data_IF_821958456448
#
_entry.id   IF_821958456448
#
_cell.length_a   1.000
_cell.length_b   1.000
_cell.length_c   1.000
_cell.angle_alpha   90.00
_cell.angle_beta   90.00
_cell.angle_gamma   90.00
#
_symmetry.space_group_name_H-M   'P 1'
#
loop_
_entity.id
_entity.type
_entity.pdbx_description
1 polymer ?
#
# COMPACT_ATOMS: atom_id res chain seq x y z
N UNK A 1 13.10 18.03 -5.63
CA UNK A 1 12.40 19.26 -6.81
C UNK A 1 10.96 18.42 -6.13
N UNK A 2 10.49 19.36 -5.34
CA UNK A 2 8.67 19.47 -4.99
C UNK A 2 8.83 21.40 -5.33
N UNK A 3 8.30 21.83 -6.71
CA UNK A 3 7.56 22.98 -6.37
C UNK A 3 5.97 23.20 -6.71
N UNK A 4 5.60 22.32 -5.66
CA UNK A 4 4.43 22.07 -5.30
C UNK A 4 4.07 23.13 -4.21
N UNK A 5 3.34 24.67 -5.32
CA UNK A 5 2.93 25.99 -4.91
C UNK A 5 1.23 25.65 -4.64
N UNK A 6 0.83 26.38 -3.45
CA UNK A 6 -0.58 26.40 -3.13
C UNK A 6 -1.08 27.72 -3.34
N UNK A 7 -2.06 28.35 -3.93
CA UNK A 7 -2.39 29.55 -4.29
C UNK A 7 -4.18 29.46 -3.76
N UNK A 8 -4.31 30.86 -2.67
CA UNK A 8 -5.95 31.44 -2.23
C UNK A 8 -6.07 31.67 -3.24
N UNK A 9 -7.27 31.58 -3.91
CA UNK A 9 -7.88 32.52 -4.90
C UNK A 9 -9.55 32.81 -4.22
N UNK A 10 -9.44 34.05 -4.51
CA UNK A 10 -10.80 34.71 -3.94
C UNK A 10 -10.75 35.94 -5.59
N UNK A 11 -11.99 35.79 -5.59
CA UNK A 11 -12.50 36.85 -6.50
C UNK A 11 -11.71 37.42 -8.18
N UNK A 12 -11.27 35.60 -8.80
CA UNK A 12 -10.12 35.67 -9.89
C UNK A 12 -9.09 36.22 -8.90
N UNK A 13 -8.39 36.18 -8.05
CA UNK A 13 -7.58 37.18 -7.62
C UNK A 13 -6.33 36.02 -6.74
N UNK A 14 -5.45 35.17 -7.14
CA UNK A 14 -4.68 34.34 -6.62
C UNK A 14 -3.72 34.92 -5.54
N UNK A 15 -3.23 34.36 -4.56
CA UNK A 15 -2.30 35.08 -3.67
C UNK A 15 -1.63 33.27 -3.15
N UNK A 16 -0.42 33.40 -3.36
CA UNK A 16 0.70 32.34 -3.29
C UNK A 16 0.54 32.14 -1.40
N UNK A 17 0.01 30.85 -0.91
CA UNK A 17 0.30 29.80 -0.11
C UNK A 17 2.23 29.44 0.00
N UNK A 18 2.72 30.05 1.06
CA UNK A 18 4.25 29.64 0.77
C UNK A 18 4.36 28.36 1.93
N UNK A 19 4.86 27.64 1.38
CA UNK A 19 4.57 25.99 1.87
C UNK A 19 6.52 26.07 2.18
N UNK A 20 6.49 25.47 3.57
CA UNK A 20 7.40 25.14 4.34
C UNK A 20 7.76 23.83 4.38
N UNK A 21 8.93 23.06 4.66
CA UNK A 21 9.66 21.72 5.06
C UNK A 21 9.99 21.99 6.52
N UNK A 22 9.69 23.00 7.44
CA UNK A 22 10.32 23.33 8.39
C UNK A 22 9.10 23.57 9.73
N UNK A 23 8.18 22.26 9.61
CA UNK A 23 7.44 21.49 10.49
C UNK A 23 8.30 21.05 11.91
N UNK A 24 7.99 21.27 12.78
CA UNK A 24 8.63 20.84 13.96
C UNK A 24 8.48 19.05 13.98
N UNK A 25 9.97 18.30 13.35
CA UNK A 25 9.24 17.10 12.94
C UNK A 25 8.83 16.38 13.92
N UNK A 26 8.47 16.14 15.22
CA UNK A 26 7.89 15.77 16.24
C UNK A 26 6.13 16.12 16.47
N UNK A 27 5.89 17.07 15.98
CA UNK A 27 4.20 17.62 15.21
C UNK A 27 3.71 17.03 14.43
N UNK A 28 5.01 17.22 13.20
CA UNK A 28 4.73 16.56 11.87
C UNK A 28 4.29 14.90 12.26
N UNK A 29 5.43 14.14 12.89
CA UNK A 29 5.15 12.51 13.01
C UNK A 29 3.70 12.45 13.62
N UNK A 30 3.61 13.04 15.18
CA UNK A 30 2.47 13.22 15.83
C UNK A 30 0.80 13.05 15.08
N UNK A 31 0.84 14.39 14.01
CA UNK A 31 0.06 14.70 12.96
C UNK A 31 -0.16 13.14 12.17
N UNK A 32 0.85 13.32 11.60
CA UNK A 32 1.11 11.80 10.67
C UNK A 32 -0.32 10.45 10.96
N UNK A 33 0.85 10.15 12.93
CA UNK A 33 0.34 8.84 13.61
C UNK A 33 -1.35 9.08 14.24
N UNK A 34 -1.73 10.30 14.08
CA UNK A 34 -3.20 10.68 14.62
C UNK A 34 -3.92 9.90 13.24
N UNK A 35 -3.98 10.48 12.33
CA UNK A 35 -4.37 10.59 10.55
C UNK A 35 -3.86 9.18 10.20
N UNK A 36 -2.89 8.23 10.26
CA UNK A 36 -1.96 7.35 9.58
C UNK A 36 -2.69 6.73 8.59
N UNK A 37 -3.89 6.36 8.56
CA UNK A 37 -4.84 5.27 8.14
C UNK A 37 -5.43 6.76 7.02
N UNK A 38 -5.86 7.51 6.79
CA UNK A 38 -6.43 8.34 6.33
C UNK A 38 -5.35 9.38 5.51
N UNK A 39 -4.26 9.17 5.85
CA UNK A 39 -2.68 10.00 5.16
C UNK A 39 -2.08 9.06 4.59
N UNK A 40 -1.65 7.82 4.77
CA UNK A 40 -0.85 7.06 4.62
C UNK A 40 -1.20 5.51 3.73
N UNK A 41 -2.88 5.33 4.14
CA UNK A 41 -3.53 4.19 4.60
C UNK A 41 -2.58 2.79 5.54
N UNK A 42 -1.98 3.38 6.74
CA UNK A 42 -1.69 2.42 7.42
C UNK A 42 -2.11 2.57 8.74
N UNK A 43 -2.59 1.53 9.48
CA UNK A 43 -2.77 1.44 10.73
C UNK A 43 -2.18 1.22 11.60
N UNK A 44 -2.01 2.75 12.50
CA UNK A 44 -1.05 2.87 13.52
C UNK A 44 -1.09 1.63 14.94
N UNK A 45 0.37 1.33 15.06
CA UNK A 45 0.11 0.29 16.26
C UNK A 45 0.84 0.99 17.13
N UNK A 46 2.08 1.87 16.82
CA UNK A 46 3.18 2.43 17.91
C UNK A 46 3.81 3.47 17.27
N UNK A 47 4.25 4.29 18.60
CA UNK A 47 5.67 5.70 18.09
C UNK A 47 6.90 5.18 19.20
N UNK A 48 7.76 5.51 18.17
CA UNK A 48 9.02 5.23 18.96
C UNK A 48 9.26 4.28 19.67
N UNK A 49 9.09 3.40 18.56
CA UNK A 49 9.07 2.10 19.28
C UNK A 49 11.03 1.35 19.15
N UNK A 50 11.27 0.84 20.40
CA UNK A 50 12.30 0.37 20.21
C UNK A 50 12.69 -0.98 20.22
N UNK A 51 13.95 -1.51 19.35
CA UNK A 51 14.08 -2.21 18.86
C UNK A 51 15.15 -3.35 19.75
N UNK A 52 15.23 -2.89 20.94
CA UNK A 52 15.83 -3.61 21.99
C UNK A 52 17.56 -3.41 21.67
N UNK A 53 18.07 -4.38 22.42
CA UNK A 53 19.73 -4.26 22.70
C UNK A 53 20.75 -4.76 21.21
N UNK A 54 19.71 -5.37 20.84
CA UNK A 54 21.29 -5.91 19.51
C UNK A 54 20.51 -4.85 18.07
N UNK A 55 19.80 -4.51 18.32
CA UNK A 55 19.56 -3.33 16.84
C UNK A 55 19.77 -1.88 17.55
N UNK A 56 19.46 -1.98 18.81
CA UNK A 56 20.37 -0.45 19.47
C UNK A 56 19.46 0.73 18.52
N UNK A 57 18.24 0.38 17.69
CA UNK A 57 17.65 1.25 17.48
C UNK A 57 15.97 1.80 18.10
N UNK A 58 15.44 2.79 17.31
CA UNK A 58 14.12 3.45 17.55
C UNK A 58 13.37 3.33 16.14
N UNK A 59 12.28 2.58 15.70
CA UNK A 59 11.20 3.00 14.89
C UNK A 59 10.39 3.79 15.23
N UNK A 60 10.82 5.16 14.37
CA UNK A 60 9.40 6.36 14.52
C UNK A 60 8.02 5.74 14.59
N UNK A 61 7.55 4.90 13.79
CA UNK A 61 5.91 4.57 13.73
C UNK A 61 6.03 3.06 12.90
N UNK A 62 5.44 2.45 13.47
CA UNK A 62 5.08 1.34 13.00
C UNK A 62 3.43 0.68 12.57
N UNK A 63 3.01 0.28 11.99
CA UNK A 63 1.67 -0.38 11.42
C UNK A 63 1.45 -1.04 10.46
N UNK A 64 0.65 -2.03 9.82
CA UNK A 64 -0.14 -3.21 8.82
C UNK A 64 -0.71 -2.12 7.67
N UNK A 65 -0.22 -2.27 6.29
CA UNK A 65 -0.88 -1.24 5.23
C UNK A 65 -2.32 -2.33 4.81
N UNK A 66 -2.54 -1.49 3.81
CA UNK A 66 -3.99 -1.79 3.48
C UNK A 66 -4.19 -3.31 3.46
N UNK A 67 -2.80 -3.95 2.65
CA UNK A 67 -2.97 -5.34 2.26
C UNK A 67 -2.42 -6.19 3.52
N UNK A 68 -2.49 -5.66 4.75
CA UNK A 68 -1.69 -6.51 5.54
C UNK A 68 -0.19 -6.55 5.50
N UNK A 69 0.67 -5.96 4.77
CA UNK A 69 2.06 -6.02 5.07
C UNK A 69 2.61 -5.00 6.05
N UNK A 70 3.25 -5.57 7.30
CA UNK A 70 4.11 -4.40 7.84
C UNK A 70 4.67 -3.76 7.85
N UNK A 71 4.64 -2.20 7.58
CA UNK A 71 4.96 -1.13 8.07
C UNK A 71 6.24 -0.44 8.75
N UNK A 72 6.83 -0.02 8.48
CA UNK A 72 7.69 1.01 9.29
C UNK A 72 7.87 2.38 8.73
N UNK A 73 7.65 3.38 9.34
CA UNK A 73 7.60 4.90 8.75
C UNK A 73 8.56 5.59 9.35
N UNK A 74 9.60 5.83 8.72
CA UNK A 74 11.08 6.71 9.29
C UNK A 74 10.66 8.57 8.83
N UNK A 75 11.09 9.51 9.33
CA UNK A 75 10.94 10.47 9.28
C UNK A 75 12.29 11.50 9.28
N UNK A 76 12.54 12.02 8.13
CA UNK A 76 14.19 12.58 7.77
C UNK A 76 14.44 13.93 8.63
N UNK A 77 15.20 13.79 9.72
CA UNK A 77 15.48 14.71 10.22
C UNK A 77 16.36 15.61 9.53
N UNK A 78 16.37 16.85 9.67
CA UNK A 78 16.83 18.41 8.80
C UNK A 78 18.61 17.41 8.79
N UNK A 79 18.87 17.61 7.70
CA UNK A 79 20.44 17.56 7.07
C UNK A 79 21.57 16.64 7.36
N UNK A 80 21.04 15.87 7.78
CA UNK A 80 21.88 14.69 8.14
C UNK A 80 21.65 13.79 8.71
N UNK A 81 21.31 12.94 7.91
CA UNK A 81 21.64 11.38 7.90
C UNK A 81 21.09 9.92 6.65
N UNK A 82 21.22 8.99 6.70
CA UNK A 82 21.18 8.34 5.58
C UNK A 82 19.60 7.79 6.34
N UNK A 83 18.54 8.64 6.30
CA UNK A 83 17.15 7.78 6.32
C UNK A 83 16.63 6.51 5.98
N UNK A 84 17.26 6.57 4.64
CA UNK A 84 17.14 4.92 3.92
C UNK A 84 17.88 3.81 5.16
N UNK A 85 19.19 4.37 5.50
CA UNK A 85 20.41 3.38 6.01
C UNK A 85 19.36 2.95 7.16
N UNK A 86 19.14 3.59 7.59
CA UNK A 86 18.53 3.72 9.13
C UNK A 86 17.35 2.86 9.18
N UNK A 87 16.29 3.24 8.07
CA UNK A 87 15.22 2.43 7.79
C UNK A 87 15.43 0.96 7.09
N UNK A 88 16.26 0.50 6.91
CA UNK A 88 16.79 -1.04 6.23
C UNK A 88 17.14 -1.68 7.39
N UNK A 89 17.70 -0.99 8.34
CA UNK A 89 18.40 -1.60 9.42
C UNK A 89 17.18 -2.25 10.20
N UNK A 90 16.21 -1.35 10.23
CA UNK A 90 15.07 -1.97 10.92
C UNK A 90 13.92 -2.97 10.17
N UNK A 91 14.01 -2.66 8.92
CA UNK A 91 13.72 -3.85 8.08
C UNK A 91 13.87 -5.13 8.54
N UNK A 92 15.75 -5.52 8.74
CA UNK A 92 15.98 -6.37 9.49
C UNK A 92 15.41 -6.77 10.62
N UNK A 93 14.95 -6.01 11.71
CA UNK A 93 14.40 -6.25 12.63
C UNK A 93 12.90 -6.70 12.81
N UNK A 94 12.23 -6.45 11.48
CA UNK A 94 11.14 -6.67 11.51
C UNK A 94 11.19 -8.02 10.87
N UNK A 95 11.79 -8.63 10.29
CA UNK A 95 12.26 -9.89 9.79
C UNK A 95 12.45 -11.28 10.80
N UNK A 96 13.44 -10.32 11.56
CA UNK A 96 13.51 -10.94 12.94
C UNK A 96 12.56 -11.68 14.03
N UNK A 97 11.95 -10.34 14.41
CA UNK A 97 10.99 -10.03 15.46
C UNK A 97 9.61 -10.24 15.01
N UNK A 98 9.08 -11.28 14.01
CA UNK A 98 7.46 -11.16 13.06
C UNK A 98 6.24 -11.96 14.95
N UNK A 99 6.66 -12.72 15.45
CA UNK A 99 5.73 -12.61 16.46
C UNK A 99 5.54 -11.15 17.54
N UNK A 100 6.50 -10.03 17.69
CA UNK A 100 6.66 -8.90 18.13
C UNK A 100 5.66 -8.57 17.50
N UNK A 101 5.28 -7.90 15.96
CA UNK A 101 4.61 -7.29 15.15
C UNK A 101 3.28 -7.90 15.37
N UNK A 102 3.37 -9.19 14.95
CA UNK A 102 1.57 -9.98 15.56
C UNK A 102 1.21 -9.32 16.95
N UNK A 103 2.06 -9.61 17.64
CA UNK A 103 1.47 -9.27 18.86
C UNK A 103 0.36 -8.08 19.14
N UNK A 104 1.54 -6.87 18.65
CA UNK A 104 0.95 -5.64 18.43
C UNK A 104 0.07 -5.29 17.86
N UNK A 105 -0.38 -6.25 16.93
CA UNK A 105 -1.62 -5.67 15.92
C UNK A 105 -2.32 -6.56 16.39
N UNK A 106 -2.37 -7.73 17.02
CA UNK A 106 -3.19 -8.38 18.42
C UNK A 106 -3.94 -7.35 19.46
N UNK A 107 -3.01 -7.05 19.80
CA UNK A 107 -3.41 -6.02 21.16
C UNK A 107 -3.86 -4.95 20.25
N UNK A 108 -3.62 -3.96 19.21
CA UNK A 108 -4.53 -2.99 18.87
C UNK A 108 -5.36 -3.21 17.85
N UNK A 109 -5.50 -4.09 17.51
CA UNK A 109 -6.51 -4.22 16.02
C UNK A 109 -7.11 -5.42 16.14
N UNK A 110 -6.76 -6.68 16.75
CA UNK A 110 -7.60 -7.51 17.10
C UNK A 110 -7.06 -9.08 16.20
N UNK A 111 -7.35 -10.01 16.58
CA UNK A 111 -7.39 -11.11 16.00
C UNK A 111 -7.09 -11.33 14.82
N UNK A 112 -8.11 -11.24 14.45
CA UNK A 112 -8.62 -11.17 12.83
C UNK A 112 -7.44 -10.60 11.85
N UNK A 113 -7.20 -9.22 12.41
CA UNK A 113 -6.00 -8.76 11.80
C UNK A 113 -4.60 -9.07 12.00
N UNK A 114 -4.34 -9.67 12.99
CA UNK A 114 -3.39 -9.95 13.44
C UNK A 114 -3.29 -11.43 12.54
N UNK A 115 -4.23 -12.53 12.10
CA UNK A 115 -4.59 -13.63 11.47
C UNK A 115 -3.92 -13.24 9.76
N UNK A 116 -4.47 -11.76 9.12
CA UNK A 116 -4.08 -11.19 7.66
C UNK A 116 -2.62 -10.30 7.61
N UNK A 117 -1.96 -10.50 8.59
CA UNK A 117 -0.38 -10.29 8.49
C UNK A 117 0.50 -10.77 7.48
N UNK A 118 0.96 -9.83 6.16
CA UNK A 118 1.51 -10.55 5.41
C UNK A 118 3.14 -10.73 5.10
N UNK A 119 3.36 -11.01 5.57
CA UNK A 119 5.48 -10.84 5.66
C UNK A 119 5.65 -11.02 4.74
N UNK A 120 4.91 -11.01 3.28
CA UNK A 120 5.99 -11.39 2.04
C UNK A 120 6.12 -10.11 1.44
N UNK A 121 6.04 -9.13 1.46
CA UNK A 121 6.89 -7.68 1.11
C UNK A 121 6.43 -6.45 1.83
N UNK A 122 7.59 -6.58 3.31
CA UNK A 122 7.29 -5.51 4.14
C UNK A 122 7.69 -4.27 3.51
N UNK A 123 7.18 -2.93 3.77
CA UNK A 123 6.95 -1.34 3.17
C UNK A 123 7.83 -0.81 4.17
N UNK A 124 8.72 0.11 3.71
CA UNK A 124 9.30 0.95 4.22
C UNK A 124 8.98 2.37 3.82
N UNK A 125 8.02 3.17 4.16
CA UNK A 125 7.73 4.84 4.12
C UNK A 125 9.28 5.52 4.88
N UNK A 126 9.74 6.42 4.34
CA UNK A 126 10.40 7.73 4.55
C UNK A 126 9.94 9.07 4.17
N UNK A 127 9.66 9.64 5.10
CA UNK A 127 9.17 11.35 5.30
C UNK A 127 10.15 11.89 5.06
N UNK A 128 10.29 12.77 4.55
CA UNK A 128 10.80 14.15 4.48
C UNK A 128 10.20 15.43 3.74
N UNK A 129 11.03 16.34 3.60
CA UNK A 129 10.70 17.85 3.38
C UNK A 129 10.91 17.83 1.63
N UNK A 130 12.42 17.34 1.64
CA UNK A 130 12.38 17.09 0.11
C UNK A 130 13.36 16.19 0.10
N UNK A 131 13.61 15.33 -1.35
CA UNK A 131 14.69 14.35 -1.76
C UNK A 131 15.62 14.47 -2.90
N UNK A 132 16.84 14.10 -2.43
CA UNK A 132 17.78 14.28 -3.66
C UNK A 132 17.77 13.18 -4.44
N UNK A 133 18.36 13.19 -6.09
CA UNK A 133 18.22 12.14 -6.85
C UNK A 133 18.73 11.34 -6.60
N UNK A 134 19.83 11.78 -5.64
CA UNK A 134 20.86 10.34 -4.86
C UNK A 134 20.01 9.65 -3.97
N UNK A 135 19.11 10.02 -3.20
CA UNK A 135 18.25 9.26 -2.39
C UNK A 135 16.92 8.63 -3.19
N UNK A 136 16.91 8.72 -4.55
CA UNK A 136 15.82 8.45 -5.13
C UNK A 136 16.42 7.15 -6.18
N UNK A 137 17.73 7.25 -6.78
CA UNK A 137 18.43 6.24 -7.48
C UNK A 137 19.12 5.18 -6.13
N UNK A 138 18.94 5.61 -5.15
CA UNK A 138 19.08 4.57 -4.01
C UNK A 138 18.43 3.50 -3.83
N UNK A 139 16.93 4.10 -3.45
CA UNK A 139 16.52 3.42 -3.52
C UNK A 139 15.69 2.30 -4.24
N UNK A 140 16.16 2.46 -5.91
CA UNK A 140 16.15 1.64 -7.12
C UNK A 140 16.70 0.63 -6.87
N UNK A 141 18.17 0.79 -6.28
CA UNK A 141 19.32 0.04 -6.27
C UNK A 141 19.18 -1.05 -5.43
N UNK A 142 18.13 -0.75 -4.12
CA UNK A 142 18.16 -1.53 -2.97
C UNK A 142 17.28 -2.89 -3.45
N UNK A 143 16.10 -2.76 -4.21
CA UNK A 143 15.49 -3.64 -4.68
C UNK A 143 14.40 -4.16 -3.53
N UNK A 144 13.98 -3.44 -2.69
CA UNK A 144 12.96 -3.37 -1.20
C UNK A 144 12.04 -2.64 -1.79
N UNK A 145 10.61 -2.64 -1.41
CA UNK A 145 9.68 -1.80 -1.21
C UNK A 145 9.96 -0.62 -0.16
N UNK A 146 10.22 0.40 -1.10
CA UNK A 146 10.51 1.67 -0.19
C UNK A 146 9.65 2.64 -0.94
N UNK A 147 8.69 3.75 0.05
CA UNK A 147 8.26 4.79 -0.37
C UNK A 147 9.04 5.88 -0.24
N UNK A 148 9.59 6.84 -1.10
CA UNK A 148 9.94 8.75 -0.64
C UNK A 148 8.53 9.20 -1.30
N UNK A 149 8.27 9.78 0.61
CA UNK A 149 7.08 11.02 0.58
C UNK A 149 7.66 12.41 1.04
N UNK A 150 7.44 13.05 0.22
CA UNK A 150 7.71 14.80 0.54
C UNK A 150 6.70 14.91 1.09
N UNK A 151 6.60 16.10 2.17
CA UNK A 151 5.95 16.90 2.65
C UNK A 151 5.84 18.34 2.43
N UNK A 152 5.01 19.37 2.35
CA UNK A 152 5.33 20.20 2.76
C UNK A 152 3.95 21.25 3.54
N UNK A 153 4.08 21.92 4.74
CA UNK A 153 3.41 22.07 5.39
C UNK A 153 2.95 24.24 4.68
N UNK A 154 1.55 24.32 4.42
CA UNK A 154 1.47 25.52 3.90
C UNK A 154 1.05 26.41 5.33
N UNK A 155 1.09 26.03 6.22
CA UNK A 155 -0.08 26.80 7.61
C UNK A 155 -0.84 26.93 7.85
N UNK A 156 -1.46 27.47 8.74
CA UNK A 156 -3.47 27.14 8.18
C UNK A 156 -4.10 25.76 8.45
N UNK A 157 -3.59 24.89 9.04
CA UNK A 157 -4.21 23.31 9.05
C UNK A 157 -3.73 23.02 7.77
N UNK A 158 -2.89 23.34 6.79
CA UNK A 158 -3.14 22.62 5.65
C UNK A 158 -1.41 21.83 5.06
N UNK A 159 -2.00 20.61 4.94
CA UNK A 159 -0.19 19.84 4.96
C UNK A 159 -0.55 19.47 3.68
N UNK A 160 0.33 19.17 2.46
CA UNK A 160 0.42 18.44 1.46
C UNK A 160 1.45 16.95 1.92
N UNK A 161 0.68 15.85 1.27
CA UNK A 161 2.16 14.62 1.64
C UNK A 161 1.94 14.41 -0.24
N UNK A 162 3.47 14.36 -0.92
CA UNK A 162 3.53 14.10 -2.38
C UNK A 162 4.25 12.60 -2.20
N UNK A 163 3.71 11.63 -3.10
CA UNK A 163 4.97 9.83 -3.01
C UNK A 163 5.71 10.48 -3.99
N UNK A 164 6.98 10.79 -3.82
CA UNK A 164 8.26 11.28 -4.87
C UNK A 164 9.09 10.07 -5.32
N UNK A 165 9.40 8.92 -4.83
CA UNK A 165 9.13 7.33 -5.58
C UNK A 165 8.73 5.81 -4.67
N UNK A 166 8.28 5.52 -5.21
CA UNK A 166 7.88 4.28 -4.72
C UNK A 166 8.31 2.94 -5.59
N UNK A 167 9.38 1.67 -4.73
CA UNK A 167 9.89 0.88 -5.16
C UNK A 167 9.04 -0.72 -4.69
N UNK A 168 8.60 -1.02 -5.49
CA UNK A 168 7.57 -2.65 -5.12
C UNK A 168 8.39 -3.54 -4.09
N UNK A 169 9.85 -3.88 -5.27
CA UNK A 169 10.52 -4.67 -4.16
C UNK A 169 10.73 -5.77 -4.83
N UNK A 170 11.37 -6.79 -4.23
CA UNK A 170 11.88 -8.01 -4.80
C UNK A 170 11.03 -9.17 -3.75
N UNK A 171 9.62 -10.00 -4.09
CA UNK A 171 9.01 -10.74 -3.25
C UNK A 171 9.64 -11.97 -2.63
N UNK A 172 9.86 -11.96 -1.50
CA UNK A 172 10.59 -13.25 -1.02
C UNK A 172 9.49 -14.17 -0.43
N UNK A 173 9.18 -15.22 -1.28
CA UNK A 173 8.07 -15.43 -0.11
C UNK A 173 8.40 -16.61 1.29
N UNK A 174 8.58 -15.83 2.02
CA UNK A 174 8.45 -16.68 3.63
C UNK A 174 7.41 -17.97 4.01
N UNK A 175 7.63 -18.97 3.37
CA UNK A 175 7.59 -20.06 4.10
C UNK A 175 7.93 -20.15 5.64
N UNK A 176 6.63 -19.78 6.46
CA UNK A 176 6.79 -19.76 8.02
C UNK A 176 7.10 -21.58 7.42
N UNK A 177 8.34 -22.55 8.02
CA UNK A 177 8.68 -23.33 8.30
C UNK A 177 8.26 -23.78 10.06
N UNK A 178 6.52 -23.55 10.10
CA UNK A 178 6.40 -24.51 11.57
C UNK A 178 7.47 -25.30 11.55
N UNK A 179 8.10 -25.73 12.75
CA UNK A 179 8.58 -26.64 13.00
C UNK A 179 8.64 -27.73 13.28
N UNK A 180 7.92 -28.84 13.21
CA UNK A 180 7.23 -30.01 13.65
C UNK A 180 8.64 -30.86 13.60
N UNK A 181 9.02 -31.14 15.20
CA UNK A 181 9.98 -31.64 15.41
C UNK A 181 10.20 -33.10 15.00
N UNK A 182 11.03 -33.86 14.54
CA UNK A 182 11.13 -35.25 13.82
C UNK A 182 10.52 -36.20 14.71
N UNK A 183 9.26 -37.45 14.28
CA UNK A 183 9.45 -38.93 14.58
C UNK A 183 9.02 -39.71 13.37
N UNK A 184 9.62 -40.49 12.80
CA UNK A 184 9.36 -41.05 11.61
C UNK A 184 8.25 -42.15 11.20
N UNK A 185 7.51 -42.08 10.46
CA UNK A 185 6.88 -43.22 9.56
C UNK A 185 6.37 -42.98 8.95
N UNK A 186 6.72 -43.68 7.56
CA UNK A 186 6.47 -43.14 6.24
C UNK A 186 4.70 -43.59 6.32
N UNK A 187 4.02 -42.95 5.71
CA UNK A 187 2.23 -42.97 4.38
C UNK A 187 2.71 -41.82 3.49
N UNK A 188 2.23 -42.13 2.22
CA UNK A 188 1.77 -40.84 1.57
C UNK A 188 0.37 -40.23 1.75
N UNK A 189 0.36 -38.79 2.66
CA UNK A 189 -1.00 -38.43 2.63
C UNK A 189 -0.92 -37.12 1.96
N UNK A 190 -2.25 -37.51 0.54
CA UNK A 190 -3.10 -36.56 0.51
C UNK A 190 -3.05 -35.23 0.33
N UNK A 191 -2.99 -35.04 -1.47
CA UNK A 191 -2.52 -33.84 -1.92
C UNK A 191 -2.90 -32.32 -1.02
N UNK A 192 -2.09 -31.48 -0.73
CA UNK A 192 -1.79 -30.57 -0.37
C UNK A 192 -2.48 -29.67 -1.34
N UNK A 193 -3.73 -28.99 -1.51
CA UNK A 193 -3.93 -28.09 -2.48
C UNK A 193 -3.35 -26.79 -2.23
N UNK A 194 -2.35 -26.72 -2.81
CA UNK A 194 -1.50 -25.17 -2.90
C UNK A 194 -2.07 -24.27 -3.64
N UNK A 195 -2.78 -22.82 -2.74
CA UNK A 195 -3.47 -22.04 -2.89
C UNK A 195 -2.87 -21.31 -4.49
N UNK A 196 -3.45 -21.26 -4.99
CA UNK A 196 -2.85 -20.68 -6.39
C UNK A 196 -2.89 -19.01 -6.50
N UNK A 197 -1.39 -18.78 -6.95
CA UNK A 197 -1.27 -17.20 -6.79
C UNK A 197 -2.43 -16.48 -7.94
N UNK A 198 -2.33 -15.07 -7.72
CA UNK A 198 -3.26 -14.52 -8.71
C UNK A 198 -1.90 -14.88 -9.85
N UNK A 199 -0.95 -14.36 -10.07
CA UNK A 199 -0.02 -14.24 -10.73
C UNK A 199 -0.19 -15.79 -11.85
N UNK A 200 -0.40 -17.18 -11.22
CA UNK A 200 -1.00 -18.21 -11.52
C UNK A 200 -1.73 -18.06 -12.38
N UNK A 201 -2.89 -17.51 -11.61
CA UNK A 201 -4.23 -17.73 -12.43
C UNK A 201 -4.61 -16.58 -13.44
N UNK A 202 -3.81 -15.49 -13.09
CA UNK A 202 -3.62 -15.18 -14.76
C UNK A 202 -2.93 -15.91 -15.94
N UNK A 203 -2.35 -16.43 -15.65
CA UNK A 203 -0.89 -16.99 -16.38
C UNK A 203 -2.08 -18.24 -17.06
N UNK A 204 -3.01 -18.34 -16.85
CA UNK A 204 -3.68 -19.94 -16.91
C UNK A 204 -4.85 -19.20 -17.28
N UNK A 205 -5.23 -17.82 -17.60
CA UNK A 205 -6.52 -16.85 -17.98
C UNK A 205 -6.65 -17.21 -19.48
N UNK A 206 -7.90 -17.43 -19.35
CA UNK A 206 -8.16 -17.17 -21.53
C UNK A 206 -7.82 -16.27 -21.45
N UNK A 207 -7.28 -16.04 -23.09
CA UNK A 207 -6.71 -14.88 -23.72
C UNK A 207 -7.32 -13.65 -23.55
N UNK A 208 -8.72 -13.80 -23.93
CA UNK A 208 -9.74 -12.55 -23.95
C UNK A 208 -9.79 -12.21 -22.77
N UNK A 209 -9.38 -12.68 -21.48
CA UNK A 209 -9.65 -12.52 -20.24
C UNK A 209 -8.49 -11.68 -20.09
N UNK A 210 -6.64 -11.89 -20.76
CA UNK A 210 -5.79 -11.25 -20.42
C UNK A 210 -5.99 -10.34 -20.94
N UNK A 211 -6.50 -10.19 -21.98
CA UNK A 211 -6.45 -8.72 -23.38
C UNK A 211 -7.53 -7.68 -22.34
N UNK A 212 -8.72 -8.25 -21.95
CA UNK A 212 -9.31 -7.48 -21.04
C UNK A 212 -8.57 -6.80 -19.86
N UNK A 213 -7.85 -7.95 -19.23
CA UNK A 213 -6.96 -7.13 -18.19
C UNK A 213 -5.77 -6.05 -18.87
N UNK A 214 -5.43 -6.12 -19.86
CA UNK A 214 -4.18 -5.75 -20.07
C UNK A 214 -4.83 -3.93 -20.52
N UNK A 215 -6.08 -3.81 -21.10
CA UNK A 215 -6.68 -2.84 -21.45
C UNK A 215 -7.16 -2.33 -19.74
N UNK A 216 -7.53 -2.35 -18.61
CA UNK A 216 -7.77 -2.08 -17.67
C UNK A 216 -5.95 -1.76 -17.28
N UNK A 217 -5.27 -2.77 -16.89
CA UNK A 217 -3.83 -1.98 -17.10
C UNK A 217 -3.41 -0.94 -17.14
N UNK A 218 -3.53 -0.76 -18.37
CA UNK A 218 -3.34 0.08 -19.33
C UNK A 218 -3.85 1.61 -18.68
N UNK A 219 -5.10 1.54 -18.36
CA UNK A 219 -6.13 2.50 -17.70
C UNK A 219 -5.25 2.99 -16.69
N UNK A 220 -5.00 1.78 -15.83
CA UNK A 220 -4.67 2.18 -14.76
C UNK A 220 -3.06 2.50 -14.33
N UNK A 221 -2.11 2.05 -14.93
CA UNK A 221 -1.19 2.88 -14.56
C UNK A 221 -0.55 4.00 -15.78
N UNK A 222 -1.42 4.46 -17.04
CA UNK A 222 -1.46 5.62 -17.75
C UNK A 222 -1.29 7.08 -17.18
N UNK A 223 -2.23 6.74 -15.77
CA UNK A 223 -2.53 8.11 -15.34
C UNK A 223 -1.09 8.66 -14.40
N UNK A 224 -0.61 8.05 -14.59
CA UNK A 224 0.96 8.46 -13.96
C UNK A 224 1.23 8.29 -12.54
N UNK A 225 2.07 7.59 -11.95
CA UNK A 225 2.09 7.69 -10.25
C UNK A 225 1.98 6.46 -9.55
N UNK A 226 1.01 5.49 -10.62
CA UNK A 226 0.06 4.30 -9.70
C UNK A 226 1.13 3.00 -9.77
N UNK A 227 1.40 2.55 -9.25
CA UNK A 227 2.18 1.31 -9.13
C UNK A 227 1.45 0.23 -8.42
N UNK A 228 2.15 -0.71 -9.65
CA UNK A 228 1.41 -2.27 -9.80
C UNK A 228 1.96 -2.82 -8.74
N UNK A 229 1.46 -3.81 -8.03
CA UNK A 229 1.94 -4.90 -6.81
C UNK A 229 1.04 -6.33 -7.12
N UNK A 230 1.75 -7.01 -7.26
CA UNK A 230 1.06 -8.70 -7.15
C UNK A 230 0.48 -9.17 -5.39
N UNK A 231 -0.13 -9.33 -5.58
CA UNK A 231 -0.65 -9.86 -3.74
C UNK A 231 -0.58 -11.33 -4.08
N UNK A 232 -0.93 -12.15 -3.23
CA UNK A 232 -1.62 -13.57 -3.15
C UNK A 232 -2.41 -13.65 -3.92
N UNK A 233 -3.83 -12.68 -3.85
CA UNK A 233 -5.20 -13.03 -4.14
C UNK A 233 -5.65 -12.22 -5.56
N UNK A 234 -5.39 -11.02 -5.89
CA UNK A 234 -5.43 -10.06 -6.24
C UNK A 234 -4.26 -9.21 -6.66
N UNK A 235 -4.15 -8.26 -7.90
CA UNK A 235 -3.07 -7.53 -8.45
C UNK A 235 -3.87 -5.84 -7.25
N UNK A 236 -2.92 -5.12 -6.47
CA UNK A 236 -2.68 -4.18 -6.01
C UNK A 236 -2.71 -3.16 -6.92
N UNK A 237 -2.88 -1.56 -7.47
CA UNK A 237 -2.73 -0.30 -7.87
C UNK A 237 -3.10 0.77 -6.53
N UNK A 238 -1.56 1.28 -6.80
CA UNK A 238 -1.28 1.83 -5.36
C UNK A 238 -0.77 3.44 -5.71
N UNK A 239 -1.08 4.71 -5.42
CA UNK A 239 0.04 5.41 -5.06
C UNK A 239 0.14 5.57 -3.32
N UNK A 240 -0.06 6.77 -2.84
CA UNK A 240 0.65 6.33 -1.18
C UNK A 240 -0.40 5.10 -0.66
N UNK A 241 -2.19 5.49 -0.82
CA UNK A 241 -3.16 4.09 -1.22
C UNK A 241 -3.09 3.44 -1.82
N UNK A 242 -4.09 2.50 -1.32
CA UNK A 242 -4.47 1.42 -2.79
C UNK A 242 -5.88 2.44 -3.75
N UNK A 243 -5.81 2.22 -4.40
CA UNK A 243 -6.38 2.96 -5.89
C UNK A 243 -7.41 1.95 -6.39
N UNK A 244 -7.13 0.82 -6.74
CA UNK A 244 -7.89 -0.59 -7.40
C UNK A 244 -7.35 -1.65 -6.81
N UNK A 245 -8.14 -3.01 -6.91
CA UNK A 245 -7.48 -4.26 -6.26
C UNK A 245 -8.33 -4.91 -7.95
N UNK A 246 -7.75 -6.14 -8.42
CA UNK A 246 -8.07 -6.38 -9.30
C UNK A 246 -8.00 -8.28 -8.94
N UNK A 247 -8.83 -8.90 -8.82
CA UNK A 247 -9.15 -10.61 -9.34
C UNK A 247 -9.65 -10.82 -10.25
N UNK A 248 -9.09 -12.26 -10.68
CA UNK A 248 -9.38 -13.03 -11.85
C UNK A 248 -10.59 -13.82 -11.53
N UNK A 249 -11.69 -13.95 -12.51
CA UNK A 249 -12.79 -15.50 -12.45
C UNK A 249 -12.97 -15.91 -13.55
N UNK A 250 -11.52 -17.15 -13.90
CA UNK A 250 -12.34 -17.33 -14.98
C UNK A 250 -12.75 -18.19 -15.68
N UNK A 251 -13.77 -19.04 -14.85
CA UNK A 251 -14.38 -19.90 -14.79
C UNK A 251 -16.15 -18.75 -15.53
N UNK A 252 -16.22 -17.66 -14.82
CA UNK A 252 -16.95 -16.88 -15.44
C UNK A 252 -16.55 -15.47 -16.23
N UNK A 253 -15.66 -15.54 -16.85
CA UNK A 253 -14.75 -14.56 -17.59
C UNK A 253 -15.27 -13.02 -17.36
N UNK A 254 -14.56 -12.93 -15.74
CA UNK A 254 -15.02 -11.77 -15.24
C UNK A 254 -13.90 -11.12 -14.36
N UNK A 255 -13.38 -9.90 -14.72
CA UNK A 255 -12.25 -9.41 -13.82
C UNK A 255 -13.50 -8.17 -12.48
N UNK A 256 -12.83 -9.08 -11.42
CA UNK A 256 -13.40 -8.42 -10.42
C UNK A 256 -12.51 -7.22 -9.70
N UNK A 257 -12.87 -6.15 -10.35
CA UNK A 257 -12.37 -4.99 -10.14
C UNK A 257 -12.55 -4.49 -8.39
N UNK A 258 -12.13 -4.21 -7.35
CA UNK A 258 -12.59 -2.86 -6.53
C UNK A 258 -11.84 -1.77 -6.61
N UNK A 259 -12.51 -1.06 -6.15
CA UNK A 259 -12.21 0.94 -6.55
C UNK A 259 -12.23 1.66 -5.29
N UNK A 260 -11.35 2.28 -4.66
CA UNK A 260 -11.47 3.56 -3.35
C UNK A 260 -12.27 4.38 -3.83
N UNK A 261 -13.87 4.30 -4.06
CA UNK A 261 -14.75 5.23 -4.20
C UNK A 261 -15.79 5.02 -3.22
N UNK A 262 -16.38 6.03 -2.87
CA UNK A 262 -17.26 5.85 -2.30
C UNK A 262 -19.27 5.42 -2.82
N UNK A 263 -19.33 4.25 -2.48
CA UNK A 263 -20.54 3.36 -2.96
C UNK A 263 -21.81 4.77 -2.57
N UNK A 264 -21.58 5.28 -1.61
CA UNK A 264 -22.82 6.18 -1.62
C UNK A 264 -22.99 7.19 -2.58
N UNK A 265 -22.03 7.54 -3.51
CA UNK A 265 -21.58 8.46 -4.52
C UNK A 265 -21.91 7.98 -6.17
N UNK A 266 -22.03 6.80 -5.99
CA UNK A 266 -22.49 5.91 -7.37
C UNK A 266 -24.06 5.38 -7.37
N UNK A 267 -24.36 5.34 -8.78
CA UNK A 267 -25.54 4.24 -8.94
C UNK A 267 -24.63 3.28 -9.00
N UNK A 268 -25.57 2.25 -7.86
CA UNK A 268 -25.55 0.93 -7.85
C UNK A 268 -26.42 -0.01 -9.02
N UNK A 269 -25.72 -0.63 -9.84
CA UNK A 269 -25.95 -1.76 -10.66
C UNK A 269 -25.97 -2.90 -10.44
N UNK A 270 -27.05 -3.77 -10.41
CA UNK A 270 -26.80 -5.47 -10.00
C UNK A 270 -26.04 -5.97 -11.18
N UNK A 271 -24.97 -7.06 -10.64
CA UNK A 271 -24.46 -7.47 -11.90
C UNK A 271 -22.92 -6.86 -12.18
N UNK A 272 -22.69 -5.11 -12.49
CA UNK A 272 -21.94 -4.52 -12.40
C UNK A 272 -21.86 -4.07 -11.06
N UNK A 273 -22.32 -2.74 -10.45
CA UNK A 273 -21.70 -2.39 -9.27
C UNK A 273 -22.11 -3.13 -8.54
N UNK A 274 -21.60 -2.87 -7.25
CA UNK A 274 -21.96 -3.31 -5.48
C UNK A 274 -21.08 -2.78 -4.83
N UNK A 275 -22.33 -2.34 -3.78
CA UNK A 275 -21.48 -1.76 -1.86
C UNK A 275 -21.18 -3.19 -1.56
N UNK A 276 -19.72 -2.87 -1.30
CA UNK A 276 -18.85 -4.24 -0.49
C UNK A 276 -18.48 -3.92 1.29
N UNK A 277 -19.25 -2.83 1.50
CA UNK A 277 -18.47 -2.14 3.29
C UNK A 277 -19.41 -3.37 3.72
N UNK A 278 -18.63 -3.85 4.96
CA UNK A 278 -18.87 -4.90 5.65
C UNK A 278 -19.12 -5.90 5.45
N UNK A 279 -18.85 -6.45 4.27
CA UNK A 279 -18.77 -7.69 3.55
C UNK A 279 -17.27 -8.05 3.61
N UNK A 280 -16.89 -9.52 3.78
CA UNK A 280 -15.59 -10.26 4.20
C UNK A 280 -15.53 -10.66 2.54
N UNK A 281 -14.25 -9.62 2.23
CA UNK A 281 -13.88 -9.83 0.81
C UNK A 281 -12.25 -9.43 0.83
N UNK A 282 -12.00 -10.12 -0.49
CA UNK A 282 -10.27 -10.26 -0.84
C UNK A 282 -10.29 -9.15 -1.42
N UNK A 283 -8.88 -8.19 -1.15
CA UNK A 283 -9.00 -6.61 -1.69
C UNK A 283 -9.44 -5.55 -0.93
N UNK A 284 -8.81 -4.47 -1.44
CA UNK A 284 -9.30 -3.19 -0.99
C UNK A 284 -9.72 -2.41 -1.52
N UNK A 285 -10.64 -1.58 -0.96
CA UNK A 285 -11.80 -0.61 -1.64
C UNK A 285 -13.36 -1.30 -1.73
N UNK A 286 -14.31 0.11 -1.24
CA UNK A 286 -15.15 -0.05 -1.09
C UNK A 286 -16.88 -0.87 -2.04
N UNK A 287 -16.34 -0.18 -3.40
CA UNK A 287 -17.04 -0.28 -4.55
C UNK A 287 -16.24 -1.79 -5.70
N UNK A 288 -17.26 -2.68 -5.57
CA UNK A 288 -16.85 -3.87 -6.44
C UNK A 288 -17.45 -3.62 -7.95
N UNK A 289 -16.80 -3.23 -8.69
CA UNK A 289 -16.88 -3.08 -10.28
C UNK A 289 -16.80 -4.92 -10.99
N UNK A 290 -17.65 -5.41 -11.42
CA UNK A 290 -17.43 -6.76 -12.28
C UNK A 290 -17.01 -6.14 -13.50
N UNK A 291 -16.40 -6.87 -14.67
CA UNK A 291 -16.05 -6.36 -15.75
C UNK A 291 -16.03 -8.00 -16.78
N UNK A 292 -16.77 -7.89 -17.52
CA UNK A 292 -16.56 -8.92 -18.60
C UNK A 292 -16.73 -8.76 -20.11
N UNK A 293 -17.01 -7.75 -20.37
CA UNK A 293 -16.51 -7.13 -21.77
C UNK A 293 -15.60 -5.94 -21.89
N UNK A 294 -15.42 -5.46 -22.78
CA UNK A 294 -14.99 -4.02 -23.75
C UNK A 294 -16.19 -3.11 -23.30
N UNK A 295 -17.37 -3.19 -23.31
CA UNK A 295 -18.61 -2.05 -22.77
C UNK A 295 -18.46 -2.11 -21.24
N UNK A 296 -17.97 -3.22 -20.79
CA UNK A 296 -18.16 -2.77 -18.92
C UNK A 296 -16.91 -2.28 -18.80
N UNK A 297 -15.81 -2.32 -19.48
CA UNK A 297 -14.52 -1.54 -19.22
C UNK A 297 -14.67 -0.27 -19.76
N UNK A 298 -15.31 0.34 -20.96
CA UNK A 298 -15.71 1.31 -21.24
C UNK A 298 -16.56 2.48 -19.90
N UNK A 299 -17.98 1.00 -19.91
CA UNK A 299 -18.62 1.99 -18.68
C UNK A 299 -17.49 2.10 -17.26
N UNK A 300 -16.76 1.43 -16.93
CA UNK A 300 -16.22 1.84 -15.23
C UNK A 300 -15.08 2.64 -15.53
N UNK A 301 -15.00 3.31 -17.42
CA UNK A 301 -13.73 4.07 -17.03
C UNK A 301 -13.93 5.73 -16.53
N UNK A 302 -14.93 5.75 -15.98
CA UNK A 302 -15.20 6.97 -14.86
C UNK A 302 -15.02 6.50 -13.66
N UNK A 303 -15.49 5.71 -13.14
CA UNK A 303 -15.36 5.01 -11.71
C UNK A 303 -13.34 5.40 -11.24
N UNK A 304 -13.15 4.32 -12.58
CA UNK A 304 -11.48 4.30 -12.57
C UNK A 304 -10.67 5.11 -11.98
N UNK A 305 -11.41 6.08 -12.73
CA UNK A 305 -10.46 7.42 -13.04
C UNK A 305 -10.99 8.18 -11.35
N UNK A 306 -12.28 8.22 -11.07
CA UNK A 306 -12.13 8.78 -9.72
C UNK A 306 -11.51 8.50 -8.75
N UNK A 307 -11.78 6.88 -8.71
CA UNK A 307 -10.84 6.18 -7.83
C UNK A 307 -8.91 6.92 -7.36
N UNK A 308 -8.71 6.69 -8.58
CA UNK A 308 -7.32 7.16 -8.69
C UNK A 308 -7.36 8.51 -8.62
N UNK A 309 -8.19 9.54 -8.63
CA UNK A 309 -8.34 11.13 -8.54
C UNK A 309 -8.64 11.63 -7.38
N UNK A 310 -9.30 10.52 -6.25
CA UNK A 310 -9.83 11.06 -4.73
C UNK A 310 -8.09 9.87 -4.14
N UNK A 311 -7.31 9.51 -4.23
CA UNK A 311 -6.31 8.99 -3.75
C UNK A 311 -4.76 9.60 -4.33
#
# INVERSE_FOLDING_TARGET
MNDLKLFRVVDGRSVEIPGSAVALERHLQRLIEANMEAMLGIRFLASEYATGPRHRGRIDSLGPDENGNPVIVEYKRSNGKAVITQALSYLAWLRDHPHEFESLVKKRLGDEVASSVDWSNPRLVCIAGDFTVHDVNAVEEIGRRIDLVSYRDFGGGLLALQLVASMTGSSTPHRIQTAAVNASSALPVGGSSTVKSVRQIYENAPESLRELYADLDAILIGQGDVQKEFQLHYIAYRKIKNVATIRFQPRSHTLVVRLTVNPDTVELCKGFTRDVRGIGCLGTGDLEVRIRSQEDLARAGDLVRRSIGEN
#
